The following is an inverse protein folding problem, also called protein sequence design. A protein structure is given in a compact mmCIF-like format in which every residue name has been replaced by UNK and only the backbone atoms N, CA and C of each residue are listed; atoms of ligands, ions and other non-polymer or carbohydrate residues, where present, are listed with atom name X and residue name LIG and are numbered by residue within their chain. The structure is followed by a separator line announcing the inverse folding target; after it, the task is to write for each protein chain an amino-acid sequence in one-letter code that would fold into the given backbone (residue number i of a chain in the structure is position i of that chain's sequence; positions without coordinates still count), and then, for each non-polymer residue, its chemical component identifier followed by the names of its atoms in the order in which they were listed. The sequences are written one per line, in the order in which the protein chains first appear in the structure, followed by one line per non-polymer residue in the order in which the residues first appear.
data_IF_428564151392
#
_entry.id   IF_428564151392
#
_cell.length_a   1.000
_cell.length_b   1.000
_cell.length_c   1.000
_cell.angle_alpha   90.00
_cell.angle_beta   90.00
_cell.angle_gamma   90.00
#
_symmetry.space_group_name_H-M   'P 1'
#
loop_
_entity.id
_entity.type
_entity.pdbx_description
1 polymer ?
#
# COMPACT_ATOMS: atom_id res chain seq x y z
N UNK A 1 2.35 -16.78 -2.67
CA UNK A 1 1.28 -15.61 -2.86
C UNK A 1 0.38 -15.02 -1.74
N UNK A 2 0.62 -13.95 -1.53
CA UNK A 2 -0.14 -13.43 -0.07
C UNK A 2 -0.67 -11.87 -0.35
N UNK A 3 -1.63 -11.59 0.52
CA UNK A 3 -1.75 -10.16 0.40
C UNK A 3 -1.53 -9.38 1.43
N UNK A 4 -0.71 -8.45 1.58
CA UNK A 4 0.21 -7.91 2.35
C UNK A 4 -0.68 -6.31 2.50
N UNK A 5 -1.26 -5.87 3.67
CA UNK A 5 -1.63 -4.50 4.02
C UNK A 5 0.23 -3.81 4.78
N UNK A 6 0.42 -2.65 4.30
CA UNK A 6 1.63 -2.04 5.10
C UNK A 6 0.94 -0.32 4.99
N UNK A 7 1.20 -0.15 6.24
CA UNK A 7 1.04 1.76 6.56
C UNK A 7 2.71 1.85 6.78
N UNK A 8 2.06 2.80 6.24
CA UNK A 8 3.46 4.11 6.27
C UNK A 8 4.52 3.84 4.89
N UNK A 9 3.96 3.32 3.53
CA UNK A 9 4.75 2.84 2.58
C UNK A 9 5.47 3.65 1.34
N UNK A 10 4.62 5.08 2.11
CA UNK A 10 4.40 6.60 0.31
C UNK A 10 6.21 6.40 0.23
N UNK A 11 7.46 6.19 1.73
CA UNK A 11 9.00 6.71 1.49
C UNK A 11 9.44 5.52 2.58
N UNK A 12 10.92 5.35 2.45
CA UNK A 12 11.69 5.01 3.02
C UNK A 12 11.93 3.99 3.40
N UNK A 13 11.56 2.78 4.69
CA UNK A 13 11.47 1.25 4.86
C UNK A 13 10.33 0.62 4.14
N UNK A 14 9.35 1.13 4.94
CA UNK A 14 7.39 0.48 4.16
C UNK A 14 7.36 0.69 2.33
N UNK A 15 8.19 1.50 1.62
CA UNK A 15 8.49 1.61 0.18
C UNK A 15 9.60 0.50 -0.32
N UNK A 16 10.57 0.42 0.67
CA UNK A 16 11.25 -0.74 -0.06
C UNK A 16 10.43 -1.82 0.52
N UNK A 17 10.22 -2.39 1.15
CA UNK A 17 8.98 -3.28 1.45
C UNK A 17 7.98 -3.71 0.63
N UNK A 18 7.33 -3.03 0.61
CA UNK A 18 6.26 -2.94 -0.59
C UNK A 18 6.89 -3.28 -2.06
N UNK A 19 7.54 -2.35 -2.37
CA UNK A 19 8.72 -3.21 -3.69
C UNK A 19 9.22 -4.29 -3.69
N UNK A 20 9.68 -5.01 -2.93
CA UNK A 20 10.55 -6.01 -2.64
C UNK A 20 9.13 -7.06 -2.78
N UNK A 21 8.13 -7.03 -2.18
CA UNK A 21 6.97 -7.98 -1.90
C UNK A 21 6.03 -8.30 -3.41
N UNK A 22 6.23 -6.85 -3.99
CA UNK A 22 5.78 -6.74 -5.51
C UNK A 22 6.41 -7.34 -6.42
N UNK A 23 7.93 -7.36 -6.14
CA UNK A 23 8.48 -8.09 -7.19
C UNK A 23 8.70 -9.69 -6.27
N UNK A 24 8.26 -10.22 -5.66
CA UNK A 24 8.36 -11.56 -5.17
C UNK A 24 6.70 -12.15 -5.59
N UNK A 25 5.85 -11.21 -6.29
CA UNK A 25 4.71 -11.46 -6.90
C UNK A 25 3.01 -11.54 -6.03
N UNK A 26 3.44 -10.85 -4.70
CA UNK A 26 2.48 -11.13 -3.52
C UNK A 26 1.39 -9.54 -4.28
N UNK A 27 0.43 -9.90 -3.99
CA UNK A 27 -0.72 -8.49 -3.68
C UNK A 27 -0.32 -7.28 -2.39
N UNK A 28 -0.44 -6.07 -2.65
CA UNK A 28 0.75 -5.37 -1.78
C UNK A 28 -0.61 -3.55 -1.40
N UNK A 29 -0.81 -3.83 -0.28
CA UNK A 29 -1.98 -2.71 -0.29
C UNK A 29 -1.53 -1.05 0.86
N UNK A 30 -1.35 -0.16 -0.01
CA UNK A 30 -0.49 0.91 1.12
C UNK A 30 -1.32 1.73 1.75
N UNK A 31 -1.14 2.27 3.14
CA UNK A 31 -2.03 2.91 3.88
C UNK A 31 -0.89 4.58 4.32
N UNK A 32 -1.11 4.75 4.02
CA UNK A 32 -0.63 6.35 4.16
C UNK A 32 -0.86 7.68 4.03
N UNK A 33 -0.27 8.96 5.00
CA UNK A 33 -0.81 9.85 4.59
C UNK A 33 -0.91 10.93 3.63
N UNK A 34 -0.04 10.39 2.60
CA UNK A 34 0.17 10.33 1.10
C UNK A 34 0.68 9.29 0.22
N UNK A 35 0.15 9.31 -1.05
CA UNK A 35 0.46 8.16 -1.82
C UNK A 35 1.53 8.38 -3.39
N UNK A 36 1.74 9.69 -3.26
CA UNK A 36 2.72 10.48 -4.27
C UNK A 36 3.80 9.44 -4.72
N UNK A 37 4.33 8.96 -3.34
CA UNK A 37 5.78 7.90 -4.04
C UNK A 37 6.29 7.41 -4.16
N UNK A 38 4.50 6.42 -4.63
CA UNK A 38 4.07 5.08 -5.20
C UNK A 38 3.76 5.10 -6.46
N UNK A 39 3.58 6.34 -7.00
CA UNK A 39 3.15 6.67 -8.47
C UNK A 39 4.05 5.58 -9.40
N UNK A 40 5.23 5.65 -9.84
CA UNK A 40 6.31 4.52 -10.09
C UNK A 40 6.11 2.58 -10.06
N UNK A 41 5.69 2.70 -8.80
CA UNK A 41 5.22 1.15 -8.37
C UNK A 41 3.50 0.88 -8.89
N UNK A 42 2.48 2.03 -8.67
CA UNK A 42 1.70 1.89 -9.19
C UNK A 42 1.28 1.63 -11.04
N UNK A 43 2.75 2.27 -11.77
CA UNK A 43 2.81 2.30 -13.09
C UNK A 43 3.33 0.62 -13.66
N UNK A 44 4.48 0.54 -12.68
CA UNK A 44 4.79 -1.02 -12.96
C UNK A 44 3.76 -2.17 -12.34
N UNK A 45 3.40 -2.00 -11.05
CA UNK A 45 2.14 -3.43 -11.00
C UNK A 45 0.82 -2.86 -10.31
N UNK A 46 0.10 -2.25 -11.81
CA UNK A 46 -1.19 -1.86 -11.79
C UNK A 46 -2.03 -2.84 -11.37
N UNK A 47 -1.92 -4.67 -10.93
CA UNK A 47 -2.76 -5.18 -10.36
C UNK A 47 -2.66 -5.64 -9.51
N UNK A 48 -1.78 -5.28 -8.85
CA UNK A 48 -0.83 -5.96 -7.90
C UNK A 48 -0.83 -4.67 -6.70
N UNK A 49 -0.78 -3.35 -7.14
CA UNK A 49 -0.65 -2.48 -5.93
C UNK A 49 -1.94 -1.63 -5.89
N UNK A 50 -2.24 -1.60 -4.53
CA UNK A 50 -3.42 -0.75 -3.96
C UNK A 50 -2.85 0.31 -3.22
N UNK A 51 -3.01 1.31 -3.14
CA UNK A 51 -3.07 2.70 -2.50
C UNK A 51 -4.17 3.35 -1.84
N UNK A 52 -4.14 4.21 -0.87
CA UNK A 52 -4.76 4.66 -0.32
C UNK A 52 -4.50 5.50 0.58
N UNK A 53 -4.97 7.15 0.39
CA UNK A 53 -4.62 8.31 1.63
C UNK A 53 -5.49 7.84 2.55
N UNK A 54 -4.83 7.64 3.98
CA UNK A 54 -5.19 7.35 5.16
C UNK A 54 -4.79 7.62 6.25
N UNK A 55 -5.02 8.14 7.31
CA UNK A 55 -4.58 8.85 8.65
C UNK A 55 -5.19 7.24 9.50
N UNK A 56 -3.80 6.39 9.52
CA UNK A 56 -4.06 5.32 10.10
C UNK A 56 -4.52 5.55 11.80
N UNK A 57 -4.16 6.68 12.61
CA UNK A 57 -4.52 7.19 13.95
C UNK A 57 -6.48 7.20 13.73
N UNK A 58 -6.99 6.87 12.39
CA UNK A 58 -8.48 6.86 12.95
C UNK A 58 -9.08 5.91 12.37
N UNK A 59 -10.04 4.93 13.37
CA UNK A 59 -10.29 3.97 13.43
C UNK A 59 -10.86 3.83 11.97
N UNK A 60 -11.31 4.76 11.73
CA UNK A 60 -12.82 4.48 10.77
C UNK A 60 -12.39 4.79 9.42
N UNK A 61 -11.17 5.52 9.13
CA UNK A 61 -10.48 5.24 7.75
C UNK A 61 -9.95 4.06 7.61
N UNK A 62 -8.85 3.84 8.24
CA UNK A 62 -8.59 2.66 8.53
C UNK A 62 -9.58 1.36 8.35
N UNK A 63 -10.72 1.27 8.89
CA UNK A 63 -11.69 0.12 8.65
C UNK A 63 -12.05 0.22 7.07
N UNK A 64 -12.65 1.00 6.73
CA UNK A 64 -12.57 1.54 5.18
C UNK A 64 -11.94 1.32 4.49
N UNK A 65 -11.04 1.70 4.23
CA UNK A 65 -9.41 1.45 3.31
C UNK A 65 -9.05 -0.18 3.30
N UNK A 66 -9.53 -0.82 4.73
CA UNK A 66 -8.73 -2.51 4.76
C UNK A 66 -10.22 -2.79 4.15
N UNK A 67 -11.50 -2.27 4.36
CA UNK A 67 -12.90 -3.09 3.69
C UNK A 67 -12.31 -2.89 1.91
N UNK A 68 -11.83 -1.66 1.89
CA UNK A 68 -11.57 -1.88 0.06
C UNK A 68 -10.45 -2.62 -0.30
N UNK A 69 -9.88 -2.77 0.06
CA UNK A 69 -8.44 -3.63 0.41
C UNK A 69 -8.79 -5.09 0.00
N UNK A 70 -9.90 -5.40 0.54
CA UNK A 70 -9.97 -7.28 0.67
C UNK A 70 -11.01 -7.45 -0.79
#
# INVERSE_FOLDING_TARGET
MANVLITGANRGIGFLMARQLLKENNKVAVLDLETDGLCELKETYPDNLLAYVCDVSSQMQADECVTRAA
#
